data_IF_347136638918
#
_entry.id   IF_347136638918
#
_cell.length_a   1.000
_cell.length_b   1.000
_cell.length_c   1.000
_cell.angle_alpha   90.00
_cell.angle_beta   90.00
_cell.angle_gamma   90.00
#
_symmetry.space_group_name_H-M   'P 1'
#
loop_
_entity.id
_entity.type
_entity.pdbx_description
1 polymer ?
#
# COMPACT_ATOMS: atom_id res chain seq x y z
N UNK A 1 10.80 25.35 28.63
CA UNK A 1 11.27 26.27 30.34
C UNK A 1 11.53 25.40 30.94
N UNK A 2 12.78 24.70 30.54
CA UNK A 2 13.32 23.83 31.61
C UNK A 2 14.24 24.27 32.61
N UNK A 3 13.28 23.65 33.96
CA UNK A 3 13.94 23.80 35.50
C UNK A 3 15.05 23.34 35.70
N UNK A 4 16.25 23.66 35.81
CA UNK A 4 16.70 24.61 36.76
C UNK A 4 16.66 23.68 38.00
N UNK A 5 18.26 23.44 38.53
CA UNK A 5 19.34 23.31 39.62
C UNK A 5 18.33 23.44 40.90
N UNK A 6 17.95 22.00 41.63
CA UNK A 6 17.80 22.17 42.90
C UNK A 6 19.26 22.92 43.69
N UNK A 7 18.40 24.34 43.94
CA UNK A 7 19.82 24.93 44.93
C UNK A 7 20.05 24.36 46.20
N UNK A 8 20.74 23.75 46.62
CA UNK A 8 20.95 22.58 48.06
C UNK A 8 21.73 24.09 49.10
N UNK A 9 21.25 23.94 49.95
CA UNK A 9 21.57 24.77 50.78
C UNK A 9 22.58 24.10 51.94
N UNK A 10 23.38 25.25 52.53
CA UNK A 10 24.48 25.25 53.26
C UNK A 10 24.24 25.87 54.65
N UNK A 11 24.46 26.00 55.88
CA UNK A 11 24.14 26.32 57.06
C UNK A 11 25.69 26.47 56.95
N UNK A 12 25.76 27.71 58.13
CA UNK A 12 26.44 28.27 58.68
C UNK A 12 26.59 27.50 60.60
N UNK A 13 27.98 27.02 61.13
CA UNK A 13 29.07 27.14 60.40
C UNK A 13 29.29 26.38 58.69
N UNK A 14 30.66 26.51 58.10
CA UNK A 14 30.74 25.69 56.78
C UNK A 14 31.43 24.71 57.14
N UNK A 15 31.11 23.20 57.15
CA UNK A 15 31.52 22.06 56.98
C UNK A 15 31.93 21.97 55.89
N UNK A 16 32.94 21.73 55.38
CA UNK A 16 33.98 22.05 54.50
C UNK A 16 33.66 19.76 53.76
N UNK A 17 33.86 19.24 54.76
CA UNK A 17 33.59 17.86 54.30
C UNK A 17 32.05 17.23 53.97
N UNK A 18 31.49 18.04 54.41
CA UNK A 18 29.63 18.11 53.95
C UNK A 18 29.77 18.76 52.21
N UNK A 19 29.89 20.12 52.40
CA UNK A 19 30.42 20.64 51.11
C UNK A 19 31.07 20.22 50.24
N UNK A 20 32.12 19.27 50.28
CA UNK A 20 32.65 18.87 49.44
C UNK A 20 32.29 17.60 48.89
N UNK A 21 31.63 16.49 49.82
CA UNK A 21 30.61 15.85 49.30
C UNK A 21 29.39 15.76 48.72
N UNK A 22 28.76 17.15 48.86
CA UNK A 22 27.38 17.71 47.97
C UNK A 22 27.80 17.85 46.42
N UNK A 23 29.09 18.17 46.37
CA UNK A 23 29.38 19.26 45.53
C UNK A 23 30.11 17.61 44.28
N UNK A 24 30.31 16.79 45.09
CA UNK A 24 31.08 15.74 44.42
C UNK A 24 29.68 14.85 43.99
N UNK A 25 28.64 14.71 44.46
CA UNK A 25 27.52 14.16 44.15
C UNK A 25 26.73 14.92 42.94
N UNK A 26 26.53 16.29 43.07
CA UNK A 26 25.95 16.96 42.27
C UNK A 26 26.57 17.02 40.70
N UNK A 27 28.45 16.87 40.92
CA UNK A 27 29.22 16.97 39.51
C UNK A 27 29.03 15.08 39.23
N UNK A 28 28.70 14.00 39.60
CA UNK A 28 28.46 12.63 39.27
C UNK A 28 27.23 12.47 38.77
N UNK A 29 26.21 13.40 39.43
CA UNK A 29 24.58 12.82 38.91
C UNK A 29 24.68 14.11 37.33
N UNK A 30 24.85 14.95 37.52
CA UNK A 30 25.20 15.55 36.32
C UNK A 30 26.06 15.06 34.98
N UNK A 31 27.28 14.22 35.77
CA UNK A 31 27.65 13.77 34.27
C UNK A 31 27.09 12.28 33.82
N UNK A 32 26.51 12.00 34.83
CA UNK A 32 25.28 10.18 34.72
C UNK A 32 24.86 11.12 33.95
N UNK A 33 23.72 12.60 34.07
CA UNK A 33 22.53 13.11 33.02
C UNK A 33 22.99 13.28 31.91
N UNK A 34 24.40 14.08 31.42
CA UNK A 34 25.19 14.02 30.71
C UNK A 34 25.42 12.95 29.29
N UNK A 35 25.57 11.72 29.85
CA UNK A 35 25.88 10.57 29.81
C UNK A 35 24.68 9.51 28.94
N UNK A 36 23.61 9.22 30.50
CA UNK A 36 22.38 9.10 29.39
C UNK A 36 21.74 10.60 28.43
N UNK A 37 21.80 11.06 28.47
CA UNK A 37 21.09 11.59 27.36
C UNK A 37 21.94 11.81 25.86
N UNK A 38 23.31 11.53 26.02
CA UNK A 38 24.02 11.48 25.03
C UNK A 38 23.57 10.29 24.22
N UNK A 39 23.70 9.00 24.87
CA UNK A 39 23.12 7.80 24.84
C UNK A 39 22.01 7.39 24.44
N UNK A 40 21.05 8.35 24.70
CA UNK A 40 19.39 8.40 24.40
C UNK A 40 19.64 9.00 22.68
N UNK A 41 20.40 10.37 22.60
CA UNK A 41 20.52 10.71 21.05
C UNK A 41 20.98 9.44 20.06
N UNK A 42 22.30 8.88 20.53
CA UNK A 42 22.75 7.84 19.84
C UNK A 42 22.14 7.05 19.29
N UNK A 43 20.85 6.28 20.51
CA UNK A 43 19.94 5.50 20.25
C UNK A 43 18.82 5.69 19.00
N UNK A 44 17.96 6.77 19.07
CA UNK A 44 17.44 7.73 18.30
C UNK A 44 17.73 8.07 17.10
N UNK A 45 19.10 8.08 16.73
CA UNK A 45 19.97 8.54 15.23
C UNK A 45 19.78 7.44 14.78
N UNK A 46 19.99 6.32 15.38
CA UNK A 46 20.26 4.90 14.69
C UNK A 46 18.89 3.44 14.45
N UNK A 47 17.89 4.82 15.22
CA UNK A 47 16.82 4.12 14.87
C UNK A 47 16.49 4.69 13.51
N UNK A 48 16.41 6.16 13.84
CA UNK A 48 15.88 6.70 12.17
C UNK A 48 16.86 6.43 10.86
N UNK A 49 18.00 5.79 11.29
CA UNK A 49 18.56 5.60 10.17
C UNK A 49 18.11 4.17 9.89
N UNK A 50 17.91 2.89 10.86
CA UNK A 50 17.11 1.90 10.32
C UNK A 50 15.61 2.05 9.53
N UNK A 51 14.79 2.83 10.41
CA UNK A 51 13.58 2.98 9.36
C UNK A 51 13.88 3.88 8.13
N UNK A 52 14.74 4.85 7.56
CA UNK A 52 15.05 5.18 6.48
C UNK A 52 15.79 3.99 5.42
N UNK A 53 16.26 3.22 6.29
CA UNK A 53 16.69 1.98 4.92
C UNK A 53 15.74 1.24 4.99
N UNK A 54 14.52 0.83 5.97
CA UNK A 54 13.25 -0.13 5.63
C UNK A 54 12.09 0.46 4.48
N UNK A 55 12.40 1.73 5.02
CA UNK A 55 11.40 2.72 3.44
C UNK A 55 11.80 2.87 2.43
N UNK A 56 13.40 3.04 2.39
CA UNK A 56 13.66 2.96 0.94
C UNK A 56 13.40 1.18 0.11
N UNK A 57 13.61 0.70 0.88
CA UNK A 57 13.38 -0.93 0.26
C UNK A 57 12.09 -0.90 0.07
N UNK A 58 11.50 -0.95 0.88
CA UNK A 58 9.71 -0.76 0.84
C UNK A 58 9.35 -0.01 -0.82
N UNK A 59 9.90 0.85 -0.65
CA UNK A 59 9.52 1.70 -2.06
C UNK A 59 10.24 1.74 -3.30
N UNK A 60 11.37 1.02 -3.01
CA UNK A 60 12.08 0.34 -4.28
C UNK A 60 11.31 -0.76 -4.72
N UNK A 61 10.37 -2.01 -3.63
CA UNK A 61 9.68 -2.95 -3.77
C UNK A 61 8.21 -2.60 -4.78
N UNK A 62 7.74 -1.51 -4.31
CA UNK A 62 6.42 -1.05 -4.81
C UNK A 62 7.13 -0.23 -6.37
N UNK A 63 7.88 0.05 -6.23
CA UNK A 63 8.28 0.89 -7.46
C UNK A 63 8.43 -0.29 -8.67
N UNK A 64 9.47 -1.74 -7.99
CA UNK A 64 9.46 -2.68 -9.02
C UNK A 64 7.70 -3.33 -9.54
N UNK A 65 6.97 -3.13 -8.69
CA UNK A 65 5.92 -4.25 -8.54
C UNK A 65 4.71 -2.95 -9.51
N UNK A 66 4.85 -1.86 -9.85
CA UNK A 66 3.96 -1.12 -10.24
C UNK A 66 4.99 -1.08 -11.81
N UNK A 67 6.07 -0.97 -12.30
CA UNK A 67 6.59 -1.77 -13.26
C UNK A 67 5.87 -3.03 -14.00
N UNK A 68 5.62 -3.99 -12.93
CA UNK A 68 5.61 -4.81 -13.55
C UNK A 68 3.73 -5.40 -13.28
N UNK A 69 3.24 -4.15 -13.02
CA UNK A 69 2.30 -3.81 -12.87
C UNK A 69 1.37 -3.45 -14.60
N UNK A 70 2.43 -2.06 -14.55
CA UNK A 70 1.88 -1.42 -16.01
C UNK A 70 2.49 -2.47 -17.14
N UNK A 71 3.75 -3.30 -17.42
CA UNK A 71 3.89 -3.77 -18.20
C UNK A 71 2.84 -4.84 -18.38
N UNK A 72 1.66 -5.41 -17.12
CA UNK A 72 0.91 -6.62 -17.82
C UNK A 72 -0.25 -5.90 -18.26
N UNK A 73 -0.60 -4.68 -18.26
CA UNK A 73 -2.05 -3.91 -18.55
C UNK A 73 -1.75 -4.10 -20.24
N UNK A 74 -3.06 -4.61 -20.56
CA UNK A 74 -3.38 -5.19 -22.37
C UNK A 74 -3.67 -3.76 -22.71
N UNK A 75 -3.25 -3.86 -24.17
CA UNK A 75 -3.01 -2.92 -24.85
C UNK A 75 -4.70 -2.86 -26.11
N UNK A 76 -4.81 -1.90 -26.22
CA UNK A 76 -6.11 -1.70 -27.38
C UNK A 76 -5.83 -2.56 -28.33
N UNK A 77 -6.75 -3.40 -29.16
CA UNK A 77 -6.26 -3.98 -30.38
C UNK A 77 -6.61 -3.16 -31.46
N UNK A 78 -6.27 -3.21 -32.50
CA UNK A 78 -6.45 -2.38 -33.42
C UNK A 78 -7.53 -2.96 -34.58
N UNK A 79 -8.25 -2.20 -34.70
CA UNK A 79 -9.90 -2.65 -35.08
C UNK A 79 -10.34 -2.03 -36.49
N UNK A 80 -10.06 -3.06 -37.76
CA UNK A 80 -10.69 -2.24 -38.80
C UNK A 80 -12.35 -1.11 -38.88
N UNK A 81 -12.33 0.17 -39.08
CA UNK A 81 -13.25 0.68 -39.01
C UNK A 81 -13.80 1.25 -37.80
N UNK A 82 -12.64 1.04 -36.40
CA UNK A 82 -12.95 1.56 -35.01
C UNK A 82 -12.08 1.72 -34.74
N UNK A 83 -11.89 2.99 -33.76
CA UNK A 83 -10.73 3.48 -33.01
C UNK A 83 -11.13 3.28 -31.82
N UNK A 84 -10.21 2.83 -30.79
CA UNK A 84 -10.24 2.80 -29.49
C UNK A 84 -8.83 3.21 -29.07
N UNK A 85 -9.28 4.56 -27.74
CA UNK A 85 -8.64 5.11 -27.01
C UNK A 85 -8.71 4.91 -25.71
N UNK A 86 -7.66 4.92 -25.26
CA UNK A 86 -8.21 4.03 -23.68
C UNK A 86 -7.04 5.21 -22.47
N UNK A 87 -7.73 5.75 -21.61
CA UNK A 87 -7.77 6.40 -20.44
C UNK A 87 -7.41 5.43 -19.08
N UNK A 88 -6.21 5.19 -18.45
CA UNK A 88 -6.20 4.44 -17.56
C UNK A 88 -5.66 5.69 -16.70
N UNK A 89 -6.06 5.15 -15.51
CA UNK A 89 -4.98 6.30 -14.22
C UNK A 89 -5.83 6.02 -12.84
N UNK A 90 -4.86 4.91 -12.33
CA UNK A 90 -5.21 4.79 -10.88
C UNK A 90 -5.13 5.06 -10.09
N UNK A 91 -5.93 4.69 -8.55
CA UNK A 91 -5.81 6.20 -7.73
C UNK A 91 -4.53 5.54 -6.84
N UNK A 92 -3.35 6.48 -6.75
CA UNK A 92 -2.28 6.01 -6.20
C UNK A 92 -1.10 5.60 -7.67
N UNK A 93 -0.21 4.62 -6.73
CA UNK A 93 0.76 4.03 -7.86
C UNK A 93 0.24 2.51 -8.06
N UNK A 94 -0.97 1.37 -7.56
CA UNK A 94 -1.36 0.17 -7.74
C UNK A 94 -2.95 0.73 -7.65
N UNK A 95 -4.25 0.15 -8.12
CA UNK A 95 -5.57 0.43 -8.14
C UNK A 95 -6.06 -0.76 -8.22
N UNK A 96 -7.21 -0.77 -7.72
CA UNK A 96 -8.25 -2.05 -7.38
C UNK A 96 -9.21 -1.55 -9.52
N UNK A 97 -8.95 -0.73 -9.90
CA UNK A 97 -9.70 -0.65 -11.30
C UNK A 97 -8.99 -1.53 -12.37
N UNK A 98 -9.75 -1.99 -13.05
CA UNK A 98 -9.26 -2.83 -14.46
C UNK A 98 -9.86 -2.89 -15.86
N UNK A 99 -9.48 -2.91 -16.48
CA UNK A 99 -9.62 -3.35 -18.19
C UNK A 99 -9.02 -4.51 -18.82
N UNK A 100 -9.75 -5.24 -19.36
CA UNK A 100 -9.19 -6.32 -20.76
C UNK A 100 -9.93 -6.08 -22.07
N UNK A 101 -9.25 -6.87 -22.55
CA UNK A 101 -9.21 -6.89 -24.45
C UNK A 101 -9.73 -8.22 -24.61
N UNK A 102 -10.46 -9.07 -24.46
CA UNK A 102 -10.46 -10.45 -24.72
C UNK A 102 -11.31 -10.95 -26.40
N UNK A 103 -10.35 -11.47 -27.15
CA UNK A 103 -10.87 -11.90 -28.25
C UNK A 103 -11.68 -12.91 -27.92
N UNK A 104 -12.91 -13.06 -28.40
CA UNK A 104 -13.67 -14.45 -28.31
C UNK A 104 -13.46 -15.64 -29.64
N UNK A 105 -13.62 -14.74 -30.69
CA UNK A 105 -13.11 -15.39 -32.20
C UNK A 105 -12.74 -14.18 -32.99
N UNK A 106 -13.01 -14.47 -34.48
CA UNK A 106 -12.17 -13.37 -35.55
C UNK A 106 -13.03 -12.15 -35.09
N UNK A 107 -14.19 -12.08 -34.82
CA UNK A 107 -15.37 -11.13 -35.43
C UNK A 107 -16.00 -10.49 -34.35
N UNK A 108 -15.95 -11.23 -32.96
CA UNK A 108 -15.99 -10.86 -31.67
C UNK A 108 -15.11 -10.88 -30.69
N UNK A 109 -15.22 -8.89 -30.14
CA UNK A 109 -14.22 -8.56 -28.98
C UNK A 109 -15.27 -7.97 -27.99
N UNK A 110 -14.71 -8.93 -26.69
CA UNK A 110 -15.23 -8.34 -25.14
C UNK A 110 -14.45 -7.24 -24.98
N UNK A 111 -15.32 -6.38 -24.45
CA UNK A 111 -13.98 -5.65 -23.57
C UNK A 111 -14.53 -5.20 -22.46
N UNK A 112 -13.92 -5.35 -21.37
CA UNK A 112 -13.93 -5.47 -19.68
C UNK A 112 -13.68 -4.20 -19.41
N UNK A 113 -14.55 -4.01 -18.20
CA UNK A 113 -13.96 -2.82 -17.08
C UNK A 113 -14.36 -3.32 -15.77
N UNK A 114 -13.61 -2.91 -14.91
CA UNK A 114 -14.10 -3.03 -13.65
C UNK A 114 -13.57 -2.66 -12.70
N UNK A 115 -13.93 -2.72 -11.72
CA UNK A 115 -13.72 -1.99 -10.08
C UNK A 115 -13.72 -2.84 -9.49
N UNK A 116 -12.65 -2.92 -8.50
CA UNK A 116 -12.39 -4.09 -7.39
C UNK A 116 -12.51 -2.49 -6.22
N UNK A 117 -12.93 -3.48 -4.97
CA UNK A 117 -13.21 -2.40 -3.43
C UNK A 117 -11.54 -3.02 -3.22
N UNK A 118 -10.87 -1.81 -2.88
CA UNK A 118 -9.38 -1.95 -2.45
C UNK A 118 -8.72 -0.75 -3.19
N UNK A 119 -7.53 -0.39 -2.46
CA UNK A 119 -6.60 0.24 -3.33
C UNK A 119 -5.23 -0.63 -2.63
N UNK A 120 -4.19 0.17 -3.48
CA UNK A 120 -2.86 -0.56 -3.03
C UNK A 120 -2.66 -1.64 -3.89
N UNK A 121 -1.32 -2.54 -3.22
CA UNK A 121 -0.84 -3.83 -3.42
C UNK A 121 -2.16 -4.88 -3.55
N UNK A 122 -3.31 -4.72 -2.23
CA UNK A 122 -4.23 -5.75 -2.50
C UNK A 122 -5.22 -5.51 -3.44
N UNK A 123 -5.75 -4.08 -3.93
CA UNK A 123 -6.24 -3.96 -4.60
C UNK A 123 -5.60 -4.30 -5.70
N UNK A 124 -4.59 -4.34 -5.96
CA UNK A 124 -3.83 -4.89 -7.57
C UNK A 124 -3.39 -6.36 -7.91
N UNK A 125 -3.60 -7.11 -6.76
CA UNK A 125 -3.58 -8.66 -6.85
C UNK A 125 -5.27 -8.71 -6.98
N UNK A 126 -5.85 -8.24 -6.36
CA UNK A 126 -7.46 -9.13 -6.26
C UNK A 126 -7.58 -8.53 -7.97
N UNK A 127 -7.73 -7.09 -8.46
CA UNK A 127 -7.75 -6.86 -9.74
C UNK A 127 -7.02 -7.38 -11.11
N UNK A 128 -5.91 -8.31 -10.21
CA UNK A 128 -4.94 -9.13 -11.11
C UNK A 128 -5.87 -10.64 -11.38
N UNK A 129 -6.18 -10.84 -10.77
CA UNK A 129 -7.08 -12.28 -9.94
C UNK A 129 -8.17 -11.94 -10.91
N UNK A 130 -9.14 -10.88 -10.68
CA UNK A 130 -10.79 -10.75 -11.33
C UNK A 130 -10.44 -10.77 -13.09
N UNK A 131 -9.67 -10.04 -13.51
CA UNK A 131 -9.39 -10.11 -14.69
C UNK A 131 -8.67 -11.28 -15.70
N UNK A 132 -8.30 -11.85 -15.06
CA UNK A 132 -7.71 -12.88 -15.71
C UNK A 132 -9.06 -14.30 -15.66
N UNK A 133 -9.45 -14.48 -14.78
CA UNK A 133 -10.74 -15.29 -14.15
C UNK A 133 -11.83 -14.71 -15.13
N UNK A 134 -12.01 -13.64 -15.24
CA UNK A 134 -13.34 -13.09 -16.57
C UNK A 134 -12.61 -13.05 -17.38
N UNK A 135 -11.51 -12.98 -18.25
CA UNK A 135 -10.86 -13.32 -19.42
C UNK A 135 -10.50 -14.65 -19.79
N UNK A 136 -11.05 -15.67 -18.83
CA UNK A 136 -10.56 -17.06 -18.93
C UNK A 136 -11.93 -17.56 -19.46
N UNK A 137 -13.33 -17.38 -18.31
CA UNK A 137 -14.29 -17.37 -18.27
C UNK A 137 -14.89 -17.51 -19.67
N UNK A 138 -14.49 -15.95 -20.15
CA UNK A 138 -15.43 -15.32 -21.29
C UNK A 138 -15.29 -16.52 -22.56
N UNK A 139 -13.93 -16.80 -22.76
CA UNK A 139 -13.15 -17.60 -23.74
C UNK A 139 -13.86 -19.56 -23.72
N UNK A 140 -14.18 -19.56 -22.36
CA UNK A 140 -14.26 -21.07 -21.99
C UNK A 140 -15.93 -21.46 -21.89
N UNK A 141 -17.00 -19.73 -22.06
CA UNK A 141 -18.65 -19.73 -21.90
C UNK A 141 -18.76 -19.28 -23.54
N UNK A 142 -17.93 -19.40 -24.54
CA UNK A 142 -17.93 -18.53 -25.86
C UNK A 142 -18.48 -17.12 -25.89
N UNK A 143 -18.04 -16.52 -25.15
CA UNK A 143 -18.80 -14.92 -24.90
C UNK A 143 -20.06 -15.22 -24.16
N UNK A 144 -20.73 -16.16 -23.53
CA UNK A 144 -22.21 -16.04 -22.64
C UNK A 144 -21.17 -15.46 -21.16
N UNK A 145 -21.92 -13.66 -21.19
CA UNK A 145 -21.49 -13.03 -19.93
C UNK A 145 -21.81 -13.56 -18.79
N UNK A 146 -23.04 -13.74 -18.79
CA UNK A 146 -24.10 -14.77 -17.35
C UNK A 146 -23.08 -15.49 -17.19
N UNK A 147 -22.56 -16.63 -17.99
CA UNK A 147 -21.97 -17.96 -17.06
C UNK A 147 -20.28 -17.61 -16.85
N UNK A 148 -20.26 -16.42 -17.31
CA UNK A 148 -18.49 -16.15 -17.18
C UNK A 148 -18.46 -15.19 -16.21
N UNK A 149 -19.50 -14.47 -15.66
CA UNK A 149 -18.92 -13.79 -14.40
C UNK A 149 -20.02 -14.69 -13.14
N UNK A 150 -20.72 -15.36 -13.00
CA UNK A 150 -21.25 -16.81 -12.57
C UNK A 150 -19.66 -17.33 -12.11
N UNK A 151 -19.31 -17.64 -12.86
CA UNK A 151 -17.98 -18.45 -12.74
C UNK A 151 -16.70 -17.88 -11.88
N UNK A 152 -16.27 -16.69 -12.79
CA UNK A 152 -15.42 -15.54 -11.63
C UNK A 152 -15.90 -15.23 -10.21
N UNK A 153 -17.14 -14.94 -10.40
CA UNK A 153 -17.34 -14.53 -8.83
C UNK A 153 -17.59 -15.78 -8.04
N UNK A 154 -17.79 -17.10 -8.37
CA UNK A 154 -17.72 -18.31 -7.18
C UNK A 154 -16.48 -18.32 -7.29
N UNK A 155 -15.29 -18.59 -8.24
CA UNK A 155 -14.34 -18.52 -8.40
C UNK A 155 -13.37 -17.46 -7.14
N UNK A 156 -13.53 -16.62 -7.46
CA UNK A 156 -13.05 -15.34 -6.28
C UNK A 156 -13.37 -15.42 -5.19
N UNK A 157 -14.91 -15.83 -4.74
CA UNK A 157 -15.37 -16.19 -3.61
C UNK A 157 -14.78 -17.20 -3.00
N UNK A 158 -14.58 -18.40 -3.12
CA UNK A 158 -13.69 -19.64 -2.94
C UNK A 158 -12.34 -19.40 -2.20
N UNK A 159 -11.55 -18.41 -3.53
CA UNK A 159 -9.91 -18.06 -3.42
C UNK A 159 -9.87 -16.47 -2.18
N UNK A 160 -10.77 -15.89 -1.55
CA UNK A 160 -10.39 -15.14 -1.12
C UNK A 160 -11.03 -15.17 0.88
N UNK A 161 -10.36 -14.36 1.81
CA UNK A 161 -11.00 -14.83 3.40
C UNK A 161 -12.18 -14.30 2.97
N UNK A 162 -12.97 -14.93 4.18
CA UNK A 162 -14.23 -14.40 4.68
C UNK A 162 -14.04 -12.79 5.07
N UNK A 163 -14.79 -12.12 4.67
CA UNK A 163 -15.45 -10.62 4.49
C UNK A 163 -14.40 -10.39 3.62
N UNK A 164 -13.54 -10.43 2.84
CA UNK A 164 -12.45 -10.17 1.82
C UNK A 164 -13.47 -8.97 0.87
N UNK A 165 -15.36 -8.85 0.44
CA UNK A 165 -15.73 -8.74 -0.20
C UNK A 165 -17.14 -7.92 0.79
N UNK A 166 -17.15 -7.05 1.06
CA UNK A 166 -17.70 -6.14 1.26
C UNK A 166 -18.84 -5.72 0.20
N UNK A 167 -19.77 -6.22 -0.68
CA UNK A 167 -20.38 -5.39 -1.76
C UNK A 167 -21.05 -4.46 -1.34
N UNK A 168 -20.31 -3.28 -1.49
CA UNK A 168 -21.68 -1.98 -1.47
C UNK A 168 -22.61 -2.28 -2.73
N UNK A 169 -23.65 -2.09 -2.77
CA UNK A 169 -24.59 -2.20 -3.62
C UNK A 169 -23.99 -1.67 -5.14
N UNK A 170 -22.92 -1.62 -5.95
CA UNK A 170 -22.86 -1.16 -7.36
C UNK A 170 -22.95 -2.27 -8.12
N UNK A 171 -24.07 -2.07 -8.87
CA UNK A 171 -23.90 -2.87 -9.78
C UNK A 171 -23.30 -2.56 -10.53
N UNK A 172 -22.40 -3.03 -11.34
CA UNK A 172 -21.55 -3.27 -12.38
C UNK A 172 -22.13 -3.32 -13.36
N UNK A 173 -22.90 -2.15 -14.43
CA UNK A 173 -23.80 -1.95 -15.27
C UNK A 173 -22.61 -2.83 -16.74
N UNK A 174 -22.54 -3.72 -16.98
CA UNK A 174 -22.10 -3.90 -18.01
C UNK A 174 -22.70 -3.18 -19.46
N UNK A 175 -22.26 -2.23 -19.84
CA UNK A 175 -23.10 -1.86 -21.43
C UNK A 175 -22.74 -2.66 -21.96
N UNK A 176 -23.44 -3.43 -22.97
CA UNK A 176 -23.12 -3.99 -24.29
C UNK A 176 -23.81 -2.92 -25.15
N UNK A 177 -22.73 -2.12 -25.73
CA UNK A 177 -23.34 -1.41 -26.71
C UNK A 177 -23.49 -2.42 -28.09
N UNK A 178 -24.38 -2.85 -28.52
CA UNK A 178 -24.62 -3.73 -29.61
C UNK A 178 -25.19 -1.98 -30.36
N UNK A 179 -23.88 -1.93 -31.81
CA UNK A 179 -24.08 -1.43 -32.23
C UNK A 179 -25.35 -1.58 -33.51
N UNK A 180 -25.82 -1.06 -33.93
CA UNK A 180 -26.56 -1.20 -35.31
C UNK A 180 -26.06 -1.01 -36.47
#
# INVERSE_FOLDING_TARGET
MLFRSSVDFVHKPLNYELLAAKVGAHTRLNQAYKFSRKLSKEMYMSRIDRLEIEMKANEEDITEAERHFTWMQPKPPTLDGYDIDLLYRPYGRLGGDFYDFVWLDRDRLAIVVGDISGHGIQGAILQAMARKLISLALRQENGDLHKAIAFANRELTNDLPPGSFRSEEHTSELQSRQSI
#
